data_IF_541883904867
#
_entry.id   IF_541883904867
#
_cell.length_a   1.000
_cell.length_b   1.000
_cell.length_c   1.000
_cell.angle_alpha   90.00
_cell.angle_beta   90.00
_cell.angle_gamma   90.00
#
_symmetry.space_group_name_H-M   'P 1'
#
loop_
_entity.id
_entity.type
_entity.pdbx_description
1 polymer ?
#
# COMPACT_ATOMS: atom_id res chain seq x y z
N UNK A 1 -18.32 37.13 24.26
CA UNK A 1 -18.84 36.21 22.99
C UNK A 1 -17.67 34.94 22.54
N UNK A 2 -18.07 33.91 22.86
CA UNK A 2 -17.34 33.24 22.93
C UNK A 2 -17.42 32.34 21.36
N UNK A 3 -16.80 32.51 20.32
CA UNK A 3 -16.73 32.42 18.84
C UNK A 3 -16.09 30.69 19.25
N UNK A 4 -17.25 29.70 19.19
CA UNK A 4 -17.18 28.97 18.81
C UNK A 4 -16.28 28.20 17.04
N UNK A 5 -15.19 27.80 17.47
CA UNK A 5 -14.47 27.74 16.13
C UNK A 5 -15.17 26.35 15.65
N UNK A 6 -15.87 26.31 14.77
CA UNK A 6 -16.43 25.14 13.64
C UNK A 6 -15.31 24.70 13.15
N UNK A 7 -15.01 23.08 13.73
CA UNK A 7 -13.85 22.60 12.66
C UNK A 7 -14.74 22.17 11.53
N UNK A 8 -14.29 22.74 10.44
CA UNK A 8 -14.49 22.20 9.38
C UNK A 8 -13.85 21.12 9.18
N UNK A 9 -14.27 19.84 9.25
CA UNK A 9 -13.49 18.75 8.80
C UNK A 9 -14.13 18.55 7.31
N UNK A 10 -12.83 18.28 6.38
CA UNK A 10 -12.68 18.60 5.63
C UNK A 10 -12.60 16.74 4.75
N UNK A 11 -14.13 16.39 4.55
CA UNK A 11 -14.54 14.96 4.28
C UNK A 11 -14.32 15.11 2.59
N UNK A 12 -13.27 14.19 2.18
CA UNK A 12 -13.18 14.62 0.75
C UNK A 12 -14.00 12.97 0.27
N UNK A 13 -14.80 13.39 0.18
CA UNK A 13 -16.01 12.02 -0.22
C UNK A 13 -15.37 10.96 -1.43
N UNK A 14 -14.44 11.58 -2.16
CA UNK A 14 -13.27 10.30 -3.35
C UNK A 14 -12.81 9.14 -1.91
N UNK A 15 -12.04 9.60 -1.00
CA UNK A 15 -11.15 9.04 -0.20
C UNK A 15 -11.74 8.03 0.59
N UNK A 16 -12.95 8.23 0.82
CA UNK A 16 -14.03 7.80 1.96
C UNK A 16 -14.73 6.67 0.86
N UNK A 17 -15.00 6.94 -0.12
CA UNK A 17 -15.35 5.67 -0.81
C UNK A 17 -14.15 4.93 -1.50
N UNK A 18 -13.16 5.23 -1.24
CA UNK A 18 -11.46 4.28 -1.77
C UNK A 18 -11.32 3.19 -0.41
N UNK A 19 -11.37 3.36 0.60
CA UNK A 19 -11.83 3.26 1.93
C UNK A 19 -12.26 2.07 1.98
N UNK A 20 -14.16 2.98 1.88
CA UNK A 20 -15.03 1.49 1.65
C UNK A 20 -14.38 0.54 0.93
N UNK A 21 -14.16 1.14 -0.60
CA UNK A 21 -13.64 0.05 -1.41
C UNK A 21 -12.55 -1.27 -1.01
N UNK A 22 -11.58 -0.48 -0.30
CA UNK A 22 -10.86 -1.61 0.05
C UNK A 22 -10.78 -1.90 1.87
N UNK A 23 -12.04 -1.79 1.93
CA UNK A 23 -12.51 -2.46 3.35
C UNK A 23 -13.31 -3.57 2.75
N UNK A 24 -13.90 -3.50 1.30
CA UNK A 24 -15.15 -4.92 0.72
C UNK A 24 -14.45 -5.31 -0.03
N UNK A 25 -13.18 -5.31 -0.91
CA UNK A 25 -12.13 -6.35 -0.76
C UNK A 25 -11.52 -6.96 -0.18
N UNK A 26 -12.10 -8.06 0.89
CA UNK A 26 -12.09 -8.78 2.32
C UNK A 26 -11.86 -9.95 1.48
N UNK A 27 -12.07 -10.15 0.16
CA UNK A 27 -12.72 -11.52 -0.36
C UNK A 27 -10.66 -12.83 -0.37
N UNK A 28 -10.84 -12.98 0.72
CA UNK A 28 -9.72 -14.31 0.84
C UNK A 28 -8.77 -14.57 0.29
N UNK A 29 -7.90 -13.95 -0.74
CA UNK A 29 -6.62 -13.86 -0.49
C UNK A 29 -6.04 -13.97 0.62
N UNK A 30 -6.28 -13.73 1.87
CA UNK A 30 -5.11 -14.20 2.67
C UNK A 30 -4.48 -15.98 3.32
N UNK A 31 -5.45 -16.62 2.57
CA UNK A 31 -5.19 -17.79 3.13
C UNK A 31 -3.42 -18.72 2.84
N UNK A 32 -3.12 -17.77 1.36
CA UNK A 32 -2.06 -18.22 0.48
C UNK A 32 -0.89 -17.61 0.86
N UNK A 33 -0.71 -16.33 1.43
CA UNK A 33 0.19 -15.38 2.06
C UNK A 33 1.09 -15.91 3.64
N UNK A 34 1.84 -16.69 3.57
CA UNK A 34 2.47 -16.97 4.88
C UNK A 34 2.86 -15.87 5.21
N UNK A 35 2.94 -15.03 6.64
CA UNK A 35 3.32 -13.53 6.68
C UNK A 35 4.96 -13.75 7.35
N UNK A 36 5.27 -14.41 8.06
CA UNK A 36 6.40 -14.76 8.37
C UNK A 36 7.81 -14.32 7.81
N UNK A 37 8.84 -13.81 8.81
CA UNK A 37 10.03 -12.82 8.59
C UNK A 37 10.73 -13.04 7.30
N UNK A 38 9.82 -12.02 6.57
CA UNK A 38 9.86 -11.77 4.74
C UNK A 38 10.84 -10.02 4.78
N UNK A 39 11.47 -9.94 4.01
CA UNK A 39 11.81 -8.82 4.06
C UNK A 39 11.21 -7.84 3.65
N UNK A 40 10.99 -6.60 4.19
CA UNK A 40 10.10 -5.66 4.41
C UNK A 40 11.64 -4.14 4.00
N UNK A 41 10.44 -3.70 3.29
CA UNK A 41 10.79 -2.16 2.97
C UNK A 41 9.59 -1.19 3.51
N UNK A 42 10.53 -0.17 4.29
CA UNK A 42 9.75 0.94 4.80
C UNK A 42 9.65 2.52 4.03
N UNK A 43 8.15 2.64 3.62
CA UNK A 43 7.93 3.85 2.83
C UNK A 43 7.12 4.74 3.55
N UNK A 44 7.38 4.65 4.90
CA UNK A 44 6.70 5.32 5.83
C UNK A 44 7.14 6.94 5.89
N UNK A 45 6.63 8.09 5.45
CA UNK A 45 6.84 9.24 5.89
C UNK A 45 7.91 9.85 3.99
N UNK A 46 7.38 9.30 3.44
CA UNK A 46 8.22 9.07 2.18
C UNK A 46 7.06 10.19 1.33
N UNK A 47 7.82 11.28 0.40
CA UNK A 47 6.50 11.81 -0.64
C UNK A 47 6.61 10.68 -1.70
N UNK A 48 5.54 11.38 -2.36
CA UNK A 48 4.84 10.49 -3.54
C UNK A 48 6.15 10.17 -4.77
N UNK A 49 6.86 11.12 -5.21
CA UNK A 49 7.72 11.14 -6.10
C UNK A 49 8.86 9.93 -5.52
N UNK A 50 8.87 10.26 -4.38
CA UNK A 50 10.12 9.27 -3.88
C UNK A 50 9.93 7.89 -3.93
N UNK A 51 8.71 8.05 -3.45
CA UNK A 51 7.60 6.12 -3.15
C UNK A 51 8.11 5.58 -5.02
N UNK A 52 7.43 6.58 -5.74
CA UNK A 52 7.43 6.12 -7.02
C UNK A 52 8.59 5.22 -7.45
N UNK A 53 9.75 6.01 -7.54
CA UNK A 53 11.11 6.30 -7.84
C UNK A 53 11.41 4.98 -7.04
N UNK A 54 11.12 4.84 -5.42
CA UNK A 54 11.91 3.75 -4.78
C UNK A 54 10.88 2.38 -5.28
N UNK A 55 10.05 2.46 -5.63
CA UNK A 55 9.12 0.92 -6.00
C UNK A 55 9.40 0.75 -7.12
N UNK A 56 9.59 1.49 -8.33
CA UNK A 56 9.98 1.11 -9.46
C UNK A 56 11.44 0.25 -9.42
N UNK A 57 12.44 0.65 -8.67
CA UNK A 57 13.95 -0.05 -8.52
C UNK A 57 13.42 -0.78 -7.42
N UNK A 58 12.70 -1.51 -6.23
CA UNK A 58 12.61 -2.51 -5.74
C UNK A 58 11.59 -3.40 -6.75
N UNK A 59 11.06 -3.43 -7.48
CA UNK A 59 10.17 -4.08 -8.31
C UNK A 59 11.00 -5.07 -9.55
N UNK A 60 12.18 -3.91 -10.34
CA UNK A 60 13.22 -4.55 -10.75
C UNK A 60 14.40 -4.99 -10.19
N UNK A 61 14.18 -4.93 -8.72
CA UNK A 61 15.42 -6.16 -8.63
C UNK A 61 15.26 -7.56 -7.90
N UNK A 62 13.63 -6.95 -7.22
CA UNK A 62 12.96 -7.74 -6.39
C UNK A 62 12.55 -9.31 -7.92
N UNK A 63 12.58 -8.67 -9.15
CA UNK A 63 12.47 -9.52 -10.12
C UNK A 63 13.40 -10.85 -10.34
N UNK A 64 14.59 -10.25 -10.05
CA UNK A 64 15.83 -11.08 -10.04
C UNK A 64 15.81 -11.03 -8.93
N UNK A 65 15.70 -11.42 -7.82
CA UNK A 65 16.06 -12.38 -6.59
C UNK A 65 15.89 -13.26 -6.26
N UNK A 66 16.07 -14.44 -5.57
CA UNK A 66 15.33 -15.52 -5.48
C UNK A 66 14.33 -15.53 -4.33
N UNK A 67 13.73 -14.41 -4.00
CA UNK A 67 12.54 -14.38 -3.11
C UNK A 67 11.60 -14.36 -3.52
N UNK A 68 10.50 -15.04 -2.72
CA UNK A 68 9.12 -15.62 -3.33
C UNK A 68 8.20 -14.17 -3.14
N UNK A 69 8.38 -13.26 -1.65
CA UNK A 69 7.49 -12.08 -1.26
C UNK A 69 8.54 -11.42 -0.66
N UNK A 70 8.36 -10.11 -0.74
CA UNK A 70 8.55 -8.82 -0.23
C UNK A 70 7.11 -8.26 0.64
N UNK A 71 7.42 -7.56 1.54
CA UNK A 71 6.26 -6.55 2.52
C UNK A 71 6.88 -5.43 1.88
N UNK A 72 5.64 -4.30 1.90
CA UNK A 72 5.86 -2.77 1.35
C UNK A 72 5.48 -2.22 2.83
N UNK A 73 6.01 -1.34 3.52
CA UNK A 73 5.63 -0.95 4.56
C UNK A 73 5.06 0.89 4.59
N UNK A 74 3.65 1.02 4.68
CA UNK A 74 3.43 2.32 3.80
C UNK A 74 2.98 3.21 4.62
N UNK A 75 2.54 2.65 5.72
CA UNK A 75 2.01 3.60 6.96
C UNK A 75 0.47 3.45 6.94
N UNK A 76 -0.10 4.10 7.96
CA UNK A 76 -1.48 3.97 7.92
C UNK A 76 -1.90 5.50 7.18
N UNK A 77 -1.44 6.61 7.87
CA UNK A 77 -1.59 7.71 7.37
C UNK A 77 -2.65 8.55 6.88
N UNK A 78 -2.55 9.18 5.68
CA UNK A 78 -3.90 9.82 4.96
C UNK A 78 -3.83 8.96 3.84
N UNK A 79 -3.13 7.70 3.66
CA UNK A 79 -3.34 6.80 2.51
C UNK A 79 -2.43 6.65 1.23
N UNK A 80 -2.03 8.33 0.60
CA UNK A 80 -1.47 9.05 -0.63
C UNK A 80 0.09 8.05 -0.46
N UNK A 81 0.78 7.36 0.18
CA UNK A 81 2.09 6.80 -0.12
C UNK A 81 1.44 5.16 -0.48
N UNK A 82 0.58 4.91 0.39
CA UNK A 82 -0.39 3.17 0.06
C UNK A 82 -0.96 3.26 -1.35
N UNK A 83 -1.45 4.65 -1.76
CA UNK A 83 -2.37 4.57 -3.45
C UNK A 83 -1.09 4.82 -4.24
N UNK A 84 -0.29 5.75 -3.96
CA UNK A 84 0.93 5.57 -5.12
C UNK A 84 1.97 4.07 -5.09
N UNK A 85 2.18 3.32 -4.13
CA UNK A 85 2.48 2.04 -4.38
C UNK A 85 1.59 1.29 -4.81
N UNK A 86 0.60 0.78 -4.60
CA UNK A 86 -0.74 0.34 -5.36
C UNK A 86 -0.65 0.84 -7.12
N UNK A 87 -0.53 2.05 -6.92
CA UNK A 87 -0.86 2.51 -8.65
C UNK A 87 0.20 2.03 -9.41
N UNK A 88 1.46 2.18 -8.91
CA UNK A 88 2.42 1.87 -9.76
C UNK A 88 2.49 0.27 -9.42
N UNK A 89 2.45 -0.64 -8.40
CA UNK A 89 2.12 -1.78 -8.40
C UNK A 89 1.09 -2.64 -9.80
N UNK A 90 0.40 -1.48 -10.10
CA UNK A 90 -0.59 -1.85 -11.21
C UNK A 90 -0.25 -2.47 -12.34
N UNK A 91 1.31 -1.48 -13.06
CA UNK A 91 2.05 -2.15 -14.27
C UNK A 91 2.31 -3.60 -14.27
N UNK A 92 2.85 -4.21 -12.80
CA UNK A 92 3.19 -5.30 -12.45
C UNK A 92 2.54 -6.46 -12.26
N UNK A 93 0.75 -6.31 -12.51
CA UNK A 93 -0.31 -6.99 -11.69
C UNK A 93 -0.02 -8.20 -12.76
N UNK A 94 0.63 -8.13 -13.88
CA UNK A 94 1.09 -9.97 -14.38
C UNK A 94 2.18 -10.85 -13.87
N UNK A 95 2.64 -10.18 -12.91
CA UNK A 95 3.72 -10.67 -12.45
C UNK A 95 3.65 -10.67 -10.99
N UNK A 96 3.25 -10.36 -10.32
CA UNK A 96 3.13 -10.19 -8.76
C UNK A 96 1.76 -10.67 -8.63
N UNK A 97 1.66 -11.09 -7.50
CA UNK A 97 0.13 -11.23 -6.62
C UNK A 97 0.66 -10.36 -5.41
N UNK A 98 -0.67 -9.48 -5.32
CA UNK A 98 -0.66 -8.17 -4.04
C UNK A 98 -1.74 -8.60 -2.87
N UNK A 99 -1.06 -8.92 -1.99
CA UNK A 99 -1.79 -8.73 -0.95
C UNK A 99 -1.77 -8.10 0.57
N UNK A 100 -3.13 -7.79 1.05
CA UNK A 100 -2.52 -6.84 2.58
C UNK A 100 -2.94 -7.85 3.73
N UNK A 101 -2.19 -7.23 5.05
CA UNK A 101 -2.62 -7.97 5.83
C UNK A 101 -3.90 -6.56 6.48
N UNK A 102 -2.52 -5.33 6.92
CA UNK A 102 -3.67 -4.52 7.37
C UNK A 102 -3.59 -3.15 6.34
N UNK A 103 -4.08 -2.22 6.42
CA UNK A 103 -3.94 -0.53 6.13
C UNK A 103 -2.68 -0.16 5.43
N UNK A 104 -1.74 -0.55 6.60
CA UNK A 104 -0.19 -0.19 6.85
C UNK A 104 0.60 -0.95 6.01
N UNK A 105 0.32 -2.01 5.42
CA UNK A 105 1.08 -3.65 4.50
C UNK A 105 0.72 -3.46 3.67
N UNK A 106 1.75 -3.94 2.64
CA UNK A 106 1.11 -4.16 1.47
C UNK A 106 2.35 -5.16 1.15
N UNK A 107 1.67 -6.68 1.03
CA UNK A 107 2.41 -7.49 0.26
C UNK A 107 2.57 -8.13 -0.92
N UNK A 108 3.88 -8.40 -1.49
CA UNK A 108 3.67 -8.54 -3.17
C UNK A 108 4.69 -10.20 -3.28
N UNK A 109 4.11 -11.08 -3.49
CA UNK A 109 5.16 -12.16 -3.90
C UNK A 109 4.77 -12.18 -5.61
N UNK A 110 6.01 -12.91 -6.26
CA UNK A 110 6.02 -13.61 -7.38
C UNK A 110 4.95 -14.71 -7.43
N UNK A 111 4.17 -14.34 -8.98
CA UNK A 111 3.63 -15.45 -9.40
C UNK A 111 3.78 -16.79 -10.06
#
# INVERSE_FOLDING_TARGET
>A
MKIKKKSKEIHFAEWDQILDLTQSQKNNIFSNFDFDDKISFDFHGLDTQKTVAIVENLMFEFRKSNKKCINLICGVGLGHVREQILDNLSFYSNEFLIGFENQGLIRVCKK
#
